data_IF_021725049379
#
_entry.id   IF_021725049379
#
_cell.length_a   1.000
_cell.length_b   1.000
_cell.length_c   1.000
_cell.angle_alpha   90.00
_cell.angle_beta   90.00
_cell.angle_gamma   90.00
#
_symmetry.space_group_name_H-M   'P 1'
#
loop_
_entity.id
_entity.type
_entity.pdbx_description
1 polymer ?
#
# COMPACT_ATOMS: atom_id res chain seq x y z
N UNK A 1 9.87 -9.77 25.89
CA UNK A 1 9.72 -9.02 24.16
C UNK A 1 10.14 -10.20 23.67
N UNK A 2 9.73 -11.29 23.50
CA UNK A 2 10.46 -12.34 23.15
C UNK A 2 9.26 -13.32 22.25
N UNK A 3 7.93 -12.97 21.85
CA UNK A 3 7.48 -13.33 20.93
C UNK A 3 8.17 -13.83 19.79
N UNK A 4 7.93 -15.24 19.23
CA UNK A 4 8.93 -15.26 17.86
C UNK A 4 8.48 -14.48 17.15
N UNK A 5 9.10 -14.16 15.40
CA UNK A 5 8.81 -13.77 14.55
C UNK A 5 7.61 -14.61 14.16
N UNK A 6 7.60 -16.11 14.42
CA UNK A 6 6.34 -16.84 13.60
C UNK A 6 5.10 -15.80 14.03
N UNK A 7 5.38 -15.68 15.99
CA UNK A 7 3.96 -15.64 16.65
C UNK A 7 3.36 -13.55 16.37
N UNK A 8 4.55 -12.91 15.85
CA UNK A 8 4.50 -11.53 15.22
C UNK A 8 3.38 -11.63 13.54
N UNK A 9 3.65 -12.74 13.12
CA UNK A 9 3.74 -12.66 11.77
C UNK A 9 2.40 -13.43 11.54
N UNK A 10 1.81 -14.52 12.70
CA UNK A 10 0.63 -14.97 12.81
C UNK A 10 -0.74 -14.08 13.50
N UNK A 11 0.15 -13.17 14.41
CA UNK A 11 -0.68 -12.26 15.08
C UNK A 11 -0.59 -11.07 13.90
N UNK A 12 -0.33 -10.52 13.00
CA UNK A 12 -0.19 -9.87 12.26
C UNK A 12 -1.33 -10.65 10.90
N UNK A 13 -1.14 -10.79 10.26
CA UNK A 13 -1.55 -11.69 9.01
C UNK A 13 -2.16 -13.20 9.61
N UNK A 14 -3.34 -13.06 10.42
CA UNK A 14 -4.10 -13.85 10.80
C UNK A 14 -5.13 -15.18 9.78
N UNK A 15 -5.16 -14.60 8.46
CA UNK A 15 -5.37 -14.71 7.31
C UNK A 15 -4.61 -15.87 6.35
N UNK A 16 -3.05 -15.48 6.42
CA UNK A 16 -2.64 -16.48 5.74
C UNK A 16 -1.88 -17.69 6.61
N UNK A 17 -2.84 -18.67 6.57
CA UNK A 17 -2.86 -20.07 7.46
C UNK A 17 -2.93 -20.76 6.39
N UNK A 18 -1.68 -21.12 6.46
CA UNK A 18 -1.37 -22.71 5.73
C UNK A 18 0.00 -23.33 6.59
N UNK A 19 -0.19 -24.57 6.76
CA UNK A 19 0.46 -25.40 7.96
C UNK A 19 1.93 -25.84 7.26
N UNK A 20 2.39 -25.29 6.02
CA UNK A 20 3.48 -25.50 5.31
C UNK A 20 4.50 -23.96 5.11
N UNK A 21 4.29 -23.16 5.65
CA UNK A 21 4.14 -21.76 5.60
C UNK A 21 5.41 -21.41 6.59
N UNK A 22 6.79 -21.28 6.31
CA UNK A 22 7.65 -20.44 7.33
C UNK A 22 8.07 -19.11 6.94
N UNK A 23 7.92 -18.26 8.01
CA UNK A 23 8.62 -17.39 7.79
C UNK A 23 10.16 -16.82 8.05
N UNK A 24 10.50 -15.88 7.28
CA UNK A 24 12.12 -15.38 7.71
C UNK A 24 11.94 -13.70 7.87
N UNK A 25 12.23 -13.52 8.54
CA UNK A 25 12.91 -12.10 8.13
C UNK A 25 14.25 -11.61 7.20
N UNK A 26 13.87 -11.19 6.41
CA UNK A 26 14.89 -10.28 5.69
C UNK A 26 15.11 -9.14 5.01
N UNK A 27 15.67 -8.42 4.25
CA UNK A 27 15.79 -7.67 3.78
C UNK A 27 15.75 -7.50 2.19
N UNK A 28 14.52 -6.74 1.94
CA UNK A 28 14.43 -6.73 0.33
C UNK A 28 15.17 -6.16 -0.81
N UNK A 29 15.88 -5.72 -0.34
CA UNK A 29 17.05 -5.33 -1.40
C UNK A 29 18.18 -6.42 -1.66
N UNK A 30 18.18 -7.51 -0.95
CA UNK A 30 19.35 -8.65 -1.13
C UNK A 30 18.67 -9.75 -1.48
N UNK A 31 17.23 -10.15 0.18
CA UNK A 31 16.97 -11.17 0.03
C UNK A 31 18.13 -12.45 0.46
N UNK A 32 18.57 -12.28 1.70
CA UNK A 32 19.59 -13.22 1.95
C UNK A 32 18.89 -14.24 2.46
N UNK A 33 19.31 -15.30 2.42
CA UNK A 33 19.37 -16.90 2.53
C UNK A 33 18.02 -17.00 1.40
N UNK A 34 17.73 -16.56 0.50
CA UNK A 34 17.08 -17.13 -0.96
C UNK A 34 17.67 -17.14 -2.08
N UNK A 35 17.88 -18.72 -2.61
CA UNK A 35 18.53 -19.08 -3.36
C UNK A 35 18.27 -18.64 -4.63
N UNK A 36 19.43 -18.56 -6.00
CA UNK A 36 18.86 -17.69 -6.86
C UNK A 36 17.64 -18.92 -7.89
N UNK A 37 17.15 -18.30 -8.98
CA UNK A 37 16.13 -19.19 -9.44
C UNK A 37 15.58 -20.35 -8.92
N UNK A 38 15.13 -19.75 -7.28
CA UNK A 38 14.40 -21.37 -6.53
C UNK A 38 12.76 -20.61 -6.05
N UNK A 39 12.49 -19.40 -6.51
CA UNK A 39 10.70 -19.07 -6.54
C UNK A 39 10.21 -18.85 -7.70
N UNK A 40 9.16 -19.46 -8.10
CA UNK A 40 7.99 -19.83 -9.09
C UNK A 40 7.58 -18.13 -9.13
N UNK A 41 7.28 -17.75 -8.27
CA UNK A 41 6.20 -16.31 -7.73
C UNK A 41 7.21 -15.63 -6.75
N UNK A 42 7.21 -14.22 -6.82
CA UNK A 42 7.51 -13.07 -5.70
C UNK A 42 5.97 -12.07 -6.01
N UNK A 43 5.43 -11.65 -4.68
CA UNK A 43 4.57 -10.95 -4.77
C UNK A 43 4.89 -10.06 -3.23
N UNK A 44 4.78 -8.57 -3.67
CA UNK A 44 4.66 -7.41 -2.74
C UNK A 44 3.66 -6.75 -2.57
N UNK A 45 2.81 -6.79 -1.66
CA UNK A 45 1.53 -5.42 -1.83
C UNK A 45 2.05 -4.31 -1.02
N UNK A 46 2.14 -2.99 -1.53
CA UNK A 46 2.71 -1.63 -0.39
C UNK A 46 3.32 -1.93 0.17
N UNK A 47 4.84 -2.85 -0.12
CA UNK A 47 5.89 -3.02 0.66
C UNK A 47 6.57 -2.23 -0.09
N UNK A 48 6.73 -1.88 -1.64
CA UNK A 48 7.84 -1.31 -1.77
C UNK A 48 8.11 0.05 -2.14
N UNK A 49 7.01 0.87 -1.74
CA UNK A 49 7.14 2.34 -1.16
C UNK A 49 7.89 2.46 -0.10
N UNK A 50 8.14 1.39 1.07
CA UNK A 50 8.71 1.07 2.13
C UNK A 50 10.61 1.17 1.70
N UNK A 51 10.73 -0.08 0.71
CA UNK A 51 12.32 0.27 0.14
C UNK A 51 13.03 0.90 -0.24
N UNK A 52 14.27 1.88 0.60
CA UNK A 52 14.99 2.94 0.34
C UNK A 52 15.26 2.94 -1.31
N UNK A 53 15.80 1.52 -1.38
CA UNK A 53 16.44 1.25 -2.92
C UNK A 53 15.76 0.56 -4.13
N UNK A 54 15.19 0.62 -4.51
CA UNK A 54 13.79 -0.13 -5.05
C UNK A 54 14.20 -0.96 -6.18
N UNK A 55 15.00 -0.32 -6.78
CA UNK A 55 16.34 -1.18 -8.09
C UNK A 55 17.05 -1.91 -7.44
N UNK A 56 17.79 -2.29 -6.09
CA UNK A 56 18.31 -3.35 -5.65
C UNK A 56 16.88 -4.52 -5.17
N UNK A 57 16.09 -3.96 -4.60
CA UNK A 57 15.06 -5.18 -4.41
C UNK A 57 14.36 -5.82 -5.73
N UNK A 58 14.14 -5.09 -6.79
CA UNK A 58 13.09 -5.31 -8.07
C UNK A 58 15.08 -6.48 -8.87
N UNK A 59 15.82 -5.86 -8.76
CA UNK A 59 16.94 -7.08 -8.78
C UNK A 59 17.33 -8.12 -8.26
N UNK A 60 16.79 -7.83 -6.93
CA UNK A 60 16.95 -9.12 -5.80
C UNK A 60 16.13 -10.32 -5.95
N UNK A 61 14.44 -9.51 -6.42
CA UNK A 61 13.52 -10.12 -6.95
C UNK A 61 13.44 -11.09 -8.21
N UNK A 62 14.07 -10.28 -8.89
CA UNK A 62 14.23 -11.02 -10.50
C UNK A 62 15.61 -12.31 -10.36
N UNK A 63 16.42 -12.16 -9.31
CA UNK A 63 17.49 -13.02 -9.64
C UNK A 63 16.95 -14.49 -8.35
N UNK A 64 15.79 -14.35 -7.62
CA UNK A 64 15.40 -15.42 -6.77
C UNK A 64 13.95 -16.49 -7.70
N UNK A 65 13.72 -15.20 -8.63
CA UNK A 65 13.03 -15.93 -9.67
C UNK A 65 13.54 -16.77 -10.85
N UNK A 66 12.54 -17.93 -10.52
CA UNK A 66 13.34 -19.24 -11.65
C UNK A 66 12.93 -18.24 -13.32
N UNK A 67 13.72 -19.02 -14.05
CA UNK A 67 13.34 -18.82 -15.78
C UNK A 67 11.79 -18.72 -16.03
N UNK A 68 10.85 -17.68 -16.12
CA UNK A 68 9.61 -17.93 -16.26
C UNK A 68 8.79 -17.90 -14.99
N UNK A 69 8.84 -17.25 -13.90
CA UNK A 69 8.53 -16.64 -12.61
C UNK A 69 7.82 -15.85 -12.77
N UNK A 70 7.00 -15.29 -11.88
CA UNK A 70 6.10 -14.33 -12.12
C UNK A 70 6.38 -13.13 -10.97
N UNK A 71 6.63 -11.76 -11.11
CA UNK A 71 6.71 -10.97 -10.15
C UNK A 71 5.25 -10.29 -10.05
N UNK A 72 4.89 -10.14 -8.96
CA UNK A 72 3.52 -9.34 -8.40
C UNK A 72 3.79 -8.40 -7.73
N UNK A 73 3.96 -6.88 -8.11
CA UNK A 73 3.78 -5.54 -7.64
C UNK A 73 2.21 -4.68 -7.39
N UNK A 74 1.41 -4.83 -5.93
CA UNK A 74 0.23 -4.17 -5.95
C UNK A 74 0.79 -3.22 -5.17
N UNK A 75 1.27 -1.97 -5.95
CA UNK A 75 1.37 -0.48 -5.39
C UNK A 75 0.11 0.57 -5.84
N UNK A 76 0.24 1.93 -5.58
CA UNK A 76 -0.45 3.00 -5.79
C UNK A 76 0.52 3.80 -7.20
N UNK A 77 -0.02 3.75 -8.28
CA UNK A 77 0.55 4.57 -8.73
C UNK A 77 0.34 6.05 -8.79
N UNK A 78 1.19 6.53 -9.16
CA UNK A 78 1.70 8.41 -8.60
C UNK A 78 -0.05 8.62 -9.36
N UNK A 79 -0.82 9.39 -9.02
CA UNK A 79 -2.04 9.93 -10.00
C UNK A 79 -1.52 11.00 -10.95
N UNK A 80 -1.74 10.25 -12.23
CA UNK A 80 -1.19 10.73 -13.47
C UNK A 80 -2.70 11.80 -13.43
N UNK A 81 -2.66 12.98 -13.02
CA UNK A 81 -3.81 14.06 -13.37
C UNK A 81 -3.37 13.83 -15.30
N UNK A 82 -3.71 13.47 -16.18
CA UNK A 82 -4.58 13.48 -17.23
C UNK A 82 -4.66 14.80 -16.90
N UNK A 83 -4.44 15.58 -17.85
CA UNK A 83 -5.07 17.15 -17.92
C UNK A 83 -5.91 17.15 -18.56
N UNK A 84 -7.65 17.00 -18.55
CA UNK A 84 -8.40 17.43 -19.67
C UNK A 84 -8.57 18.37 -19.09
N UNK A 85 -8.40 19.50 -20.13
CA UNK A 85 -8.58 21.01 -19.21
C UNK A 85 -9.70 21.18 -18.65
N UNK A 86 -10.21 21.26 -17.25
CA UNK A 86 -11.04 21.80 -16.37
C UNK A 86 -10.41 21.43 -14.79
N UNK A 87 -11.06 22.15 -14.39
CA UNK A 87 -10.45 22.69 -12.45
C UNK A 87 -11.31 22.12 -12.03
N UNK A 88 -10.74 21.56 -10.82
CA UNK A 88 -11.11 21.15 -9.12
C UNK A 88 -11.49 19.46 -9.00
N UNK A 89 -10.95 19.34 -7.90
CA UNK A 89 -11.32 17.53 -7.82
C UNK A 89 -12.52 17.72 -6.91
N UNK A 90 -13.36 16.81 -7.40
CA UNK A 90 -14.96 16.77 -7.04
C UNK A 90 -15.53 16.93 -5.65
N UNK A 91 -14.53 16.57 -4.51
CA UNK A 91 -14.80 16.78 -3.36
C UNK A 91 -14.19 18.02 -2.56
N UNK A 92 -13.71 19.04 -3.89
CA UNK A 92 -13.01 20.08 -2.96
C UNK A 92 -14.55 21.06 -2.53
N UNK A 93 -14.89 20.82 -0.84
CA UNK A 93 -16.18 21.76 -0.66
C UNK A 93 -15.40 23.22 -1.21
N UNK A 94 -16.70 24.29 -1.50
CA UNK A 94 -16.33 25.40 -1.99
C UNK A 94 -16.01 26.00 -0.44
N UNK A 95 -15.10 26.66 -0.21
CA UNK A 95 -14.77 27.91 0.98
C UNK A 95 -15.96 28.05 1.36
N UNK A 96 -16.17 27.90 2.74
CA UNK A 96 -17.71 28.56 3.53
C UNK A 96 -17.70 29.88 3.59
N UNK A 97 -17.99 30.67 2.43
CA UNK A 97 -17.97 32.47 2.55
C UNK A 97 -18.72 32.68 3.26
N UNK A 98 -19.08 34.12 4.33
CA UNK A 98 -20.33 34.27 5.54
C UNK A 98 -21.35 34.52 4.49
N UNK A 99 -21.55 35.10 3.39
CA UNK A 99 -22.63 34.96 2.71
C UNK A 99 -23.30 33.27 2.54
N UNK A 100 -22.92 32.45 2.58
CA UNK A 100 -23.08 31.32 2.11
C UNK A 100 -23.60 30.81 3.09
N UNK A 101 -23.09 30.82 4.40
CA UNK A 101 -23.28 30.69 6.33
C UNK A 101 -24.28 31.65 6.62
N UNK A 102 -24.33 32.79 5.95
CA UNK A 102 -25.97 33.58 6.52
C UNK A 102 -26.89 33.06 5.43
N UNK A 103 -27.43 32.50 4.54
CA UNK A 103 -28.02 32.00 3.57
C UNK A 103 -28.56 30.50 4.00
N UNK A 104 -27.45 29.68 4.59
CA UNK A 104 -27.99 28.37 5.36
C UNK A 104 -28.82 28.87 6.38
N UNK A 105 -28.39 29.66 7.69
CA UNK A 105 -29.03 30.47 9.06
C UNK A 105 -30.53 30.51 8.33
N UNK A 106 -30.65 31.54 7.40
CA UNK A 106 -31.70 31.49 7.08
C UNK A 106 -33.05 30.75 7.09
N UNK A 107 -32.30 29.46 6.49
CA UNK A 107 -33.89 28.41 5.94
C UNK A 107 -33.67 27.39 7.13
N UNK A 108 -32.58 27.61 8.42
CA UNK A 108 -33.34 26.97 9.51
C UNK A 108 -34.96 27.11 10.13
N UNK A 109 -35.89 26.12 10.29
CA UNK A 109 -37.04 26.43 10.46
C UNK A 109 -36.49 26.94 12.09
N UNK A 110 -37.73 28.64 12.98
CA UNK A 110 -37.07 28.91 13.88
C UNK A 110 -38.03 27.89 14.82
N UNK A 111 -36.92 26.78 15.70
CA UNK A 111 -37.18 26.24 16.98
C UNK A 111 -37.20 27.27 18.07
N UNK A 112 -38.26 28.16 18.22
CA UNK A 112 -38.52 28.17 19.53
C UNK A 112 -38.98 27.81 20.40
N UNK A 113 -38.53 28.51 21.52
CA UNK A 113 -37.87 27.93 23.22
C UNK A 113 -38.78 26.59 23.66
#
# INVERSE_FOLDING_TARGET
NDASLDDVCRSTYPVLRSDEEGYTEGNAETLDGVPDESMDSYTIAFGMRNVPRRDLALAAAHRVLKPGGRFLCMEFSPHVWVSLGSKQPPYALPPITPSALAAAASNLPFVGP
#
